data_IF_523255649129
#
_entry.id   IF_523255649129
#
_cell.length_a   1.000
_cell.length_b   1.000
_cell.length_c   1.000
_cell.angle_alpha   90.00
_cell.angle_beta   90.00
_cell.angle_gamma   90.00
#
_symmetry.space_group_name_H-M   'P 1'
#
loop_
_entity.id
_entity.type
_entity.pdbx_description
1 polymer ?
#
# COMPACT_ATOMS: atom_id res chain seq x y z
N UNK A 1 23.12 -3.07 8.38
CA UNK A 1 21.97 -1.86 7.72
C UNK A 1 20.50 -3.15 8.01
N UNK A 2 19.39 -2.63 8.45
CA UNK A 2 18.63 -3.60 8.36
C UNK A 2 18.02 -3.63 7.24
N UNK A 3 17.29 -4.30 6.92
CA UNK A 3 16.46 -4.94 5.32
C UNK A 3 15.39 -4.07 5.09
N UNK A 4 15.28 -3.13 4.42
CA UNK A 4 13.87 -2.46 4.59
C UNK A 4 12.68 -3.21 4.06
N UNK A 5 11.86 -3.19 4.79
CA UNK A 5 11.13 -4.40 4.78
C UNK A 5 9.92 -4.17 3.70
N UNK A 6 9.15 -5.27 3.01
CA UNK A 6 8.77 -4.95 1.79
C UNK A 6 7.33 -4.21 2.38
N UNK A 7 6.44 -4.07 2.94
CA UNK A 7 5.49 -3.72 3.57
C UNK A 7 5.15 -2.08 3.73
N UNK A 8 6.56 -1.69 4.33
CA UNK A 8 7.27 -0.31 4.48
C UNK A 8 7.27 0.41 2.82
N UNK A 9 7.83 -0.34 2.29
CA UNK A 9 8.38 -0.51 0.65
C UNK A 9 7.11 0.41 0.07
N UNK A 10 5.99 -0.98 0.41
CA UNK A 10 4.96 -0.67 -0.34
C UNK A 10 4.25 0.18 0.11
N UNK A 11 4.23 0.70 1.49
CA UNK A 11 3.26 1.55 2.10
C UNK A 11 3.63 3.14 1.73
N UNK A 12 4.91 3.22 1.56
CA UNK A 12 5.54 4.60 0.80
C UNK A 12 5.12 4.26 -0.62
N UNK A 13 5.41 3.62 -1.47
CA UNK A 13 4.97 3.85 -2.54
C UNK A 13 3.19 4.60 -2.80
N UNK A 14 2.47 3.28 -2.32
CA UNK A 14 1.40 3.85 -2.01
C UNK A 14 0.41 5.02 -1.40
N UNK A 15 1.21 5.27 -0.54
CA UNK A 15 1.37 6.86 -0.15
C UNK A 15 1.87 8.10 -0.87
N UNK A 16 3.07 7.88 -1.75
CA UNK A 16 3.17 8.46 -3.06
C UNK A 16 2.54 9.19 -4.00
N UNK A 17 1.88 7.44 -4.20
CA UNK A 17 0.84 7.40 -5.57
C UNK A 17 -0.39 8.25 -4.79
N UNK A 18 -0.85 8.00 -3.55
CA UNK A 18 -2.32 8.89 -3.43
C UNK A 18 -2.12 10.09 -3.48
N UNK A 19 -0.68 10.80 -2.56
CA UNK A 19 -0.47 12.19 -2.94
C UNK A 19 -0.50 12.60 -4.47
N UNK A 20 0.48 12.37 -5.04
CA UNK A 20 0.24 12.67 -6.81
C UNK A 20 -1.29 12.79 -7.43
N UNK A 21 -1.63 12.02 -6.89
CA UNK A 21 -3.22 11.86 -7.53
C UNK A 21 -4.35 13.32 -6.94
N UNK A 22 -4.08 13.38 -6.00
CA UNK A 22 -5.15 13.43 -5.23
C UNK A 22 -4.58 15.05 -5.00
N UNK A 23 -3.37 15.28 -5.62
CA UNK A 23 -2.54 16.81 -5.14
C UNK A 23 -2.66 17.02 -4.03
N UNK A 24 -2.23 16.09 -2.94
CA UNK A 24 -2.71 16.75 -1.49
C UNK A 24 -0.91 16.30 -0.87
N UNK A 25 0.02 16.44 -0.71
CA UNK A 25 1.03 16.04 -0.09
C UNK A 25 1.05 16.01 1.53
N UNK A 26 0.28 16.07 2.10
CA UNK A 26 -0.06 15.44 3.69
C UNK A 26 -0.99 14.34 3.63
N UNK A 27 -1.02 13.59 2.75
CA UNK A 27 -1.88 12.37 2.92
C UNK A 27 -0.99 11.56 3.54
N UNK A 28 -2.12 11.08 4.62
CA UNK A 28 -1.64 10.06 5.58
C UNK A 28 -2.00 8.35 5.25
N UNK A 29 -1.16 7.45 4.38
CA UNK A 29 -1.80 6.32 4.45
C UNK A 29 -1.32 5.39 5.32
N UNK A 30 -2.45 4.30 5.93
CA UNK A 30 -2.20 3.50 7.04
C UNK A 30 -3.45 1.74 6.25
N UNK A 31 -2.41 0.90 7.30
CA UNK A 31 -3.04 -0.38 6.36
C UNK A 31 -3.78 -0.53 7.71
N UNK A 32 -5.11 -1.42 7.47
CA UNK A 32 -6.58 -1.73 8.23
C UNK A 32 -6.69 -3.21 7.96
N UNK A 33 -7.28 -3.53 8.92
CA UNK A 33 -7.99 -5.13 8.70
C UNK A 33 -9.07 -5.32 8.06
N UNK A 34 -10.09 -3.84 8.29
CA UNK A 34 -11.53 -3.69 7.71
C UNK A 34 -11.40 -3.02 5.99
N UNK A 35 -12.63 -2.85 5.52
CA UNK A 35 -12.76 -2.42 4.44
C UNK A 35 -12.38 -1.42 3.83
N UNK A 36 -11.24 -0.27 2.70
CA UNK A 36 -10.84 0.05 2.55
C UNK A 36 -11.72 1.31 3.00
N UNK A 37 -11.35 2.78 2.90
CA UNK A 37 -11.53 3.86 3.61
C UNK A 37 -11.01 5.31 3.48
N UNK A 38 -11.49 6.41 2.92
CA UNK A 38 -10.53 7.19 2.20
C UNK A 38 -11.74 8.38 3.36
N UNK A 39 -10.79 9.37 4.38
CA UNK A 39 -11.60 10.57 4.75
C UNK A 39 -10.91 11.41 5.40
N UNK A 40 -10.76 12.65 4.45
CA UNK A 40 -10.23 14.17 3.99
C UNK A 40 -8.64 13.32 3.94
N UNK A 41 -7.53 13.92 4.78
CA UNK A 41 -6.40 13.52 4.22
C UNK A 41 -5.78 11.96 4.65
N UNK A 42 -6.83 11.48 5.22
CA UNK A 42 -6.52 10.14 5.83
C UNK A 42 -6.98 8.84 4.92
N UNK A 43 -6.17 7.74 4.35
CA UNK A 43 -6.38 6.43 3.28
C UNK A 43 -5.93 5.49 4.30
N UNK A 44 -6.82 4.60 4.32
CA UNK A 44 -6.60 3.28 5.11
C UNK A 44 -7.22 2.29 4.32
N UNK A 45 -6.07 1.43 3.66
CA UNK A 45 -6.09 0.41 2.48
C UNK A 45 -6.23 -0.58 3.49
N UNK A 46 -6.55 -1.99 3.50
CA UNK A 46 -6.57 -3.15 3.61
C UNK A 46 -5.08 -3.79 3.58
N UNK A 47 -4.73 -4.63 4.73
CA UNK A 47 -3.46 -5.53 4.93
C UNK A 47 -3.19 -5.99 4.02
N UNK A 48 -2.33 -5.93 2.84
CA UNK A 48 -2.17 -7.25 1.78
C UNK A 48 -2.00 -8.65 2.11
N UNK A 49 -2.44 -9.48 2.04
CA UNK A 49 -2.73 -10.72 2.37
C UNK A 49 -1.05 -11.32 2.21
N UNK A 50 -0.31 -11.91 3.25
CA UNK A 50 0.66 -12.63 3.36
C UNK A 50 0.75 -13.98 2.47
N UNK A 51 -0.57 -14.58 2.34
CA UNK A 51 -0.60 -15.85 1.51
C UNK A 51 -1.38 -15.79 0.14
N UNK A 52 -0.48 -15.03 -0.71
CA UNK A 52 -0.62 -15.16 -2.44
C UNK A 52 0.17 -16.37 -2.10
N UNK A 53 0.27 -17.30 -3.27
CA UNK A 53 1.41 -18.21 -3.17
C UNK A 53 2.49 -17.45 -4.87
N UNK A 54 3.36 -18.36 -4.72
CA UNK A 54 4.44 -16.82 -5.31
C UNK A 54 4.19 -17.20 -6.91
N UNK A 55 3.27 -18.31 -7.18
CA UNK A 55 2.76 -18.41 -8.61
C UNK A 55 2.14 -17.38 -9.24
N UNK A 56 0.78 -17.14 -8.17
CA UNK A 56 0.22 -16.00 -8.14
C UNK A 56 0.60 -14.84 -8.54
N UNK A 57 1.52 -14.40 -7.60
CA UNK A 57 2.47 -13.20 -7.25
C UNK A 57 3.64 -13.22 -8.53
N UNK A 58 3.88 -14.04 -9.39
CA UNK A 58 4.12 -14.11 -10.45
C UNK A 58 3.85 -13.36 -11.73
N UNK A 59 2.35 -13.98 -11.95
CA UNK A 59 1.36 -14.00 -12.64
C UNK A 59 0.79 -12.58 -12.57
N UNK A 60 0.36 -11.94 -11.47
CA UNK A 60 -0.01 -10.56 -11.10
C UNK A 60 1.23 -9.79 -11.66
N UNK A 61 2.56 -9.93 -11.42
CA UNK A 61 3.04 -8.68 -12.05
C UNK A 61 3.75 -8.49 -13.43
N UNK A 62 2.71 -9.98 -13.94
CA UNK A 62 3.27 -9.80 -15.70
C UNK A 62 4.17 -11.19 -16.53
N UNK A 63 4.50 -11.57 -15.55
CA UNK A 63 5.31 -12.67 -16.38
C UNK A 63 7.28 -12.19 -16.63
#
# INVERSE_FOLDING_TARGET
MPEPNPLDTLKSALAGAARALAREPEIELAFTADAPVSHGRHIKVPMPSRGIPADQVAEARGY
#
